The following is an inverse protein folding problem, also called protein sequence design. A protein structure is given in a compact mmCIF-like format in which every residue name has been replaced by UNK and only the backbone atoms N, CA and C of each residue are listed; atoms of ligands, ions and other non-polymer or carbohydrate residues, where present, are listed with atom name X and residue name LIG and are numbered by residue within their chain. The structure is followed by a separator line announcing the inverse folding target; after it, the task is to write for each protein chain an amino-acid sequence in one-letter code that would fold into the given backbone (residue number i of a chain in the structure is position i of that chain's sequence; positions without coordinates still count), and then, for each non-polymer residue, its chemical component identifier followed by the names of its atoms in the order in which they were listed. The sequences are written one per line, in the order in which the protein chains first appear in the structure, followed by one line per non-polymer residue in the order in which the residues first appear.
data_IF_767854699569
#
_entry.id   IF_767854699569
#
_cell.length_a   1.000
_cell.length_b   1.000
_cell.length_c   1.000
_cell.angle_alpha   90.00
_cell.angle_beta   90.00
_cell.angle_gamma   90.00
#
_symmetry.space_group_name_H-M   'P 1'
#
loop_
_entity.id
_entity.type
_entity.pdbx_description
1 polymer ?
#
# COMPACT_ATOMS: atom_id res chain seq x y z
N UNK A 1 22.39 64.81 -57.70
CA UNK A 1 21.35 65.44 -58.26
C UNK A 1 20.76 64.51 -59.35
N UNK A 2 19.38 64.09 -58.82
CA UNK A 2 18.28 62.82 -59.68
C UNK A 2 19.21 61.77 -60.40
N UNK A 3 18.30 60.94 -60.07
CA UNK A 3 17.30 59.88 -60.64
C UNK A 3 17.09 59.40 -61.87
N UNK A 4 16.28 58.93 -62.37
CA UNK A 4 15.91 57.76 -61.94
C UNK A 4 15.58 56.32 -63.03
N UNK A 5 15.41 55.13 -62.59
CA UNK A 5 15.12 54.08 -63.99
C UNK A 5 14.44 53.59 -62.95
N UNK A 6 13.14 53.54 -63.10
CA UNK A 6 11.96 52.64 -63.46
C UNK A 6 12.20 51.79 -64.34
N UNK A 7 11.58 50.55 -64.14
CA UNK A 7 10.34 49.47 -65.49
C UNK A 7 11.07 47.93 -65.10
N UNK A 8 10.45 46.90 -64.44
CA UNK A 8 10.15 45.79 -64.56
C UNK A 8 9.65 45.55 -66.24
N UNK A 9 10.01 44.23 -66.71
CA UNK A 9 8.39 43.25 -66.69
C UNK A 9 9.27 41.57 -66.56
N UNK A 10 8.50 40.73 -65.78
CA UNK A 10 7.89 39.74 -65.69
C UNK A 10 8.38 38.46 -66.73
N UNK A 11 8.05 37.19 -66.14
CA UNK A 11 7.73 35.81 -66.76
C UNK A 11 9.12 35.04 -66.92
N UNK A 12 8.36 34.09 -66.18
CA UNK A 12 9.13 32.36 -66.32
C UNK A 12 10.33 32.00 -66.02
N UNK A 13 10.59 30.46 -65.21
CA UNK A 13 10.32 29.57 -65.51
C UNK A 13 10.49 28.08 -64.02
N UNK A 14 9.93 26.96 -64.20
CA UNK A 14 10.64 26.63 -63.08
C UNK A 14 11.67 25.54 -63.01
N UNK A 15 12.49 25.23 -61.97
CA UNK A 15 12.93 24.07 -61.62
C UNK A 15 13.14 23.98 -60.69
N UNK A 16 12.95 22.51 -60.41
CA UNK A 16 13.47 22.15 -58.86
C UNK A 16 14.92 21.78 -58.40
N UNK A 17 15.70 21.12 -57.25
CA UNK A 17 16.21 20.58 -56.12
C UNK A 17 17.33 21.91 -55.85
N UNK A 18 17.73 21.20 -55.08
CA UNK A 18 18.11 20.71 -53.73
C UNK A 18 19.13 20.96 -52.66
N UNK A 19 19.17 20.64 -51.47
CA UNK A 19 19.87 20.38 -50.43
C UNK A 19 19.68 21.85 -49.14
N UNK A 20 19.32 22.12 -48.49
CA UNK A 20 19.97 21.89 -47.15
C UNK A 20 20.69 21.95 -46.78
N UNK A 21 20.97 23.07 -46.29
CA UNK A 21 22.42 23.26 -44.68
C UNK A 21 22.29 24.36 -43.69
N UNK A 22 21.91 23.08 -42.79
CA UNK A 22 21.52 23.69 -41.50
C UNK A 22 22.70 24.70 -40.96
N UNK A 23 22.37 25.56 -40.38
CA UNK A 23 23.46 26.37 -39.59
C UNK A 23 23.75 25.99 -38.07
N UNK A 24 24.98 26.10 -37.88
CA UNK A 24 25.65 25.82 -36.63
C UNK A 24 25.35 26.88 -35.33
N UNK A 25 24.45 26.18 -34.89
CA UNK A 25 24.33 26.69 -33.72
C UNK A 25 25.34 26.37 -32.61
N UNK A 26 26.65 26.80 -31.28
CA UNK A 26 27.30 26.73 -30.86
C UNK A 26 26.51 25.71 -29.67
N UNK A 27 26.87 24.84 -29.66
CA UNK A 27 26.19 23.87 -28.08
C UNK A 27 27.18 24.81 -26.90
N UNK A 28 26.48 25.28 -25.99
CA UNK A 28 26.88 25.82 -25.03
C UNK A 28 27.11 25.03 -23.86
N UNK A 29 28.13 23.98 -23.72
CA UNK A 29 28.80 22.87 -22.85
C UNK A 29 28.18 24.10 -21.29
N UNK A 30 27.10 23.25 -20.92
CA UNK A 30 26.71 23.42 -19.49
C UNK A 30 27.53 22.54 -18.64
N UNK A 31 28.65 23.23 -18.19
CA UNK A 31 29.47 22.47 -16.85
C UNK A 31 28.25 22.20 -15.86
N UNK A 32 27.58 21.14 -15.48
CA UNK A 32 27.00 20.56 -14.50
C UNK A 32 27.94 20.04 -13.39
N UNK A 33 28.11 21.55 -12.76
CA UNK A 33 28.60 21.27 -10.89
C UNK A 33 27.84 20.35 -10.45
N UNK A 34 28.21 19.08 -9.58
CA UNK A 34 27.72 18.44 -8.96
C UNK A 34 26.98 19.21 -7.95
N UNK A 35 25.57 19.38 -7.69
CA UNK A 35 25.05 19.91 -7.25
C UNK A 35 25.59 19.57 -5.36
N UNK A 36 26.11 20.79 -4.65
CA UNK A 36 26.59 20.73 -3.50
C UNK A 36 25.46 19.84 -1.94
N UNK A 37 26.40 19.12 -1.72
CA UNK A 37 25.27 18.32 -0.74
C UNK A 37 24.63 19.32 0.22
N UNK A 38 23.56 18.37 0.62
CA UNK A 38 22.51 19.36 1.25
C UNK A 38 23.37 19.36 2.56
N UNK A 39 22.91 20.63 3.69
CA UNK A 39 23.02 19.93 4.84
C UNK A 39 23.25 19.01 5.79
N UNK A 40 22.15 18.33 5.07
CA UNK A 40 21.52 17.00 5.76
C UNK A 40 22.79 15.62 5.00
N UNK A 41 23.11 15.54 3.84
CA UNK A 41 24.33 14.88 3.89
C UNK A 41 25.62 14.63 4.07
N UNK A 42 25.95 15.89 4.64
CA UNK A 42 27.23 16.42 5.76
C UNK A 42 27.04 15.56 7.22
N UNK A 43 25.59 14.98 7.60
CA UNK A 43 26.04 14.51 8.67
C UNK A 43 26.19 13.64 8.92
N UNK A 44 26.75 12.64 9.24
CA UNK A 44 27.70 11.05 10.13
C UNK A 44 26.14 10.34 10.15
N UNK A 45 26.27 8.63 9.38
CA UNK A 45 25.70 7.99 9.48
C UNK A 45 24.46 7.98 10.21
N UNK A 46 25.65 7.26 11.42
CA UNK A 46 25.61 7.00 12.94
C UNK A 46 24.79 8.07 13.71
N UNK A 47 24.47 9.19 13.44
CA UNK A 47 23.75 10.25 13.74
C UNK A 47 22.35 10.28 13.07
N UNK A 48 22.06 10.33 12.02
CA UNK A 48 21.27 10.11 11.87
C UNK A 48 20.60 8.58 11.66
N UNK A 49 21.23 7.48 12.21
CA UNK A 49 20.71 6.18 12.21
C UNK A 49 19.93 6.57 14.38
N UNK A 50 20.77 7.28 15.26
CA UNK A 50 20.56 7.69 16.35
C UNK A 50 18.92 8.18 16.09
N UNK A 51 18.90 9.11 15.36
CA UNK A 51 17.63 9.93 15.77
C UNK A 51 16.65 9.06 14.73
N UNK A 52 17.21 8.55 13.91
CA UNK A 52 15.67 7.15 13.76
C UNK A 52 15.40 6.52 14.55
N UNK A 53 16.05 6.22 16.00
CA UNK A 53 16.11 5.00 17.31
C UNK A 53 15.01 6.20 18.14
N UNK A 54 14.82 7.37 17.98
CA UNK A 54 14.20 8.19 18.74
C UNK A 54 12.58 8.21 18.44
N UNK A 55 13.06 8.23 16.85
CA UNK A 55 11.37 8.49 16.30
C UNK A 55 10.43 7.02 16.01
N UNK A 56 9.10 7.22 16.59
CA UNK A 56 8.14 6.10 16.01
C UNK A 56 8.11 6.23 14.63
N UNK A 57 7.55 4.77 14.20
CA UNK A 57 7.88 4.00 12.73
C UNK A 57 7.66 5.26 11.52
N UNK A 58 6.38 5.88 11.67
CA UNK A 58 5.45 6.93 11.26
C UNK A 58 6.25 8.29 10.70
N UNK A 59 7.32 9.01 11.91
CA UNK A 59 8.19 9.81 11.85
C UNK A 59 9.20 9.69 11.02
N UNK A 60 10.11 8.85 11.66
CA UNK A 60 11.31 7.70 10.88
C UNK A 60 11.22 7.25 9.00
N UNK A 61 9.88 7.34 8.92
CA UNK A 61 8.97 6.93 7.81
C UNK A 61 9.14 8.30 6.97
N UNK A 62 8.71 9.39 7.43
CA UNK A 62 8.29 10.24 6.81
C UNK A 62 9.83 11.40 6.88
N UNK A 63 10.94 10.80 7.20
CA UNK A 63 12.23 11.46 7.53
C UNK A 63 13.01 10.86 6.10
N UNK A 64 12.93 9.19 6.13
CA UNK A 64 13.60 8.74 5.15
C UNK A 64 12.51 9.11 3.67
N UNK A 65 11.23 9.78 3.27
CA UNK A 65 10.90 9.66 2.65
C UNK A 65 11.46 11.34 2.11
N UNK A 66 12.28 12.02 2.72
CA UNK A 66 12.39 13.45 2.39
C UNK A 66 13.33 13.60 1.86
N UNK A 67 14.64 12.72 1.65
CA UNK A 67 15.79 12.70 0.47
C UNK A 67 16.11 11.04 0.13
N UNK A 68 16.53 11.04 -1.15
CA UNK A 68 17.04 9.66 -1.49
C UNK A 68 18.22 9.11 -0.87
N UNK A 69 18.95 10.18 -0.18
CA UNK A 69 19.79 9.71 0.59
C UNK A 69 19.69 9.07 1.89
N UNK A 70 18.66 9.70 2.67
CA UNK A 70 18.18 9.39 3.51
C UNK A 70 17.14 8.42 3.95
N UNK A 71 16.98 8.04 2.39
CA UNK A 71 15.83 6.62 2.07
C UNK A 71 16.78 5.35 1.88
N UNK A 72 17.97 5.95 1.52
CA UNK A 72 19.27 4.82 1.41
C UNK A 72 19.62 4.21 2.79
N UNK A 73 19.60 5.08 3.75
CA UNK A 73 20.33 4.85 4.96
C UNK A 73 19.10 4.06 5.75
N UNK A 74 18.20 4.84 5.84
CA UNK A 74 17.48 4.91 6.99
C UNK A 74 15.96 3.87 6.83
N UNK A 75 15.83 3.20 5.18
CA UNK A 75 15.11 2.56 5.19
C UNK A 75 15.06 0.85 5.80
N UNK A 76 15.81 0.75 5.73
CA UNK A 76 16.60 -0.43 6.22
C UNK A 76 16.53 -0.83 7.75
N UNK A 77 16.75 0.24 8.33
CA UNK A 77 17.11 0.21 9.72
C UNK A 77 15.19 0.81 10.27
N UNK A 78 14.93 1.05 9.62
CA UNK A 78 13.61 1.92 10.51
C UNK A 78 12.69 0.34 10.14
N UNK A 79 12.47 -0.62 9.23
CA UNK A 79 11.95 -1.77 9.41
C UNK A 79 12.44 -2.98 10.51
N UNK A 80 14.13 -3.00 10.12
CA UNK A 80 14.56 -3.82 11.61
C UNK A 80 13.90 -3.14 12.99
N UNK A 81 13.42 -2.00 13.19
CA UNK A 81 13.24 -1.05 14.41
C UNK A 81 11.96 -1.42 14.65
N UNK A 82 11.36 -1.64 13.39
CA UNK A 82 9.81 -1.97 13.46
C UNK A 82 9.30 -3.13 14.55
N UNK A 83 9.92 -3.90 14.37
CA UNK A 83 9.55 -5.67 15.40
C UNK A 83 10.09 -4.95 16.56
N UNK A 84 10.42 -4.47 17.08
CA UNK A 84 11.71 -4.29 17.97
C UNK A 84 10.70 -3.53 19.42
N UNK A 85 10.33 -1.99 18.58
CA UNK A 85 10.01 -0.54 19.36
C UNK A 85 8.29 -0.41 18.79
N UNK A 86 7.94 -0.98 17.35
CA UNK A 86 6.78 -0.52 17.54
C UNK A 86 5.83 -1.76 16.80
N UNK A 87 6.04 -3.19 17.66
CA UNK A 87 5.32 -4.24 17.04
C UNK A 87 4.72 -4.51 15.92
N UNK A 88 5.64 -4.07 14.69
CA UNK A 88 5.65 -4.22 13.29
C UNK A 88 4.04 -3.45 12.93
N UNK A 89 4.10 -2.72 13.31
CA UNK A 89 3.10 -1.55 13.31
C UNK A 89 3.46 -0.88 11.59
N UNK A 90 4.27 -1.46 10.75
CA UNK A 90 4.25 -1.13 9.10
C UNK A 90 3.23 -2.69 8.22
N UNK A 91 3.48 -3.23 9.43
CA UNK A 91 2.37 -4.83 8.89
C UNK A 91 1.44 -4.67 8.84
N UNK A 92 0.33 -4.05 9.33
CA UNK A 92 -0.56 -3.49 9.70
C UNK A 92 -1.17 -2.50 8.86
N UNK A 93 -0.86 -1.18 8.56
CA UNK A 93 -0.43 -0.24 7.42
C UNK A 93 -0.14 -1.07 6.19
N UNK A 94 0.53 -2.30 5.94
CA UNK A 94 0.04 -2.84 4.63
C UNK A 94 -1.25 -3.57 4.71
N UNK A 95 -1.71 -4.06 5.50
CA UNK A 95 -3.04 -4.36 5.54
C UNK A 95 -4.14 -3.83 5.44
N UNK A 96 -4.14 -2.70 5.90
CA UNK A 96 -5.10 -1.44 5.43
C UNK A 96 -5.38 -1.11 4.28
N UNK A 97 -3.77 -0.70 3.47
CA UNK A 97 -3.22 -0.15 2.38
C UNK A 97 -3.63 -0.95 1.30
N UNK A 98 -3.67 -2.44 1.19
CA UNK A 98 -2.72 -3.34 0.23
C UNK A 98 -1.21 -2.92 -0.02
N UNK A 99 -0.69 -2.48 0.76
CA UNK A 99 0.83 -2.39 0.16
C UNK A 99 1.82 -3.57 0.19
N UNK A 100 1.40 -4.16 -0.56
CA UNK A 100 2.51 -5.36 -0.98
C UNK A 100 3.94 -5.19 -1.00
N UNK A 101 4.74 -4.25 -1.55
CA UNK A 101 5.84 -3.99 -1.32
C UNK A 101 6.08 -3.19 0.81
N UNK A 102 5.23 -3.18 1.48
CA UNK A 102 5.52 -2.90 2.40
C UNK A 102 5.84 -4.58 3.46
N UNK A 103 4.89 -5.19 2.79
CA UNK A 103 4.67 -6.68 3.34
C UNK A 103 6.28 -7.54 3.58
N UNK A 104 6.50 -7.24 1.93
CA UNK A 104 7.98 -8.14 1.51
C UNK A 104 8.80 -7.60 2.88
N UNK A 105 9.18 -6.14 2.86
CA UNK A 105 9.94 -5.87 3.68
C UNK A 105 9.67 -6.11 5.23
N UNK A 106 8.58 -6.13 5.55
CA UNK A 106 8.04 -6.35 6.69
C UNK A 106 8.38 -8.26 7.14
N UNK A 107 8.22 -9.21 6.09
CA UNK A 107 8.73 -10.62 6.25
C UNK A 107 10.39 -10.97 6.05
N UNK A 108 10.97 -9.46 5.10
CA UNK A 108 12.40 -9.47 5.01
C UNK A 108 13.10 -9.40 5.91
N UNK A 109 12.76 -8.29 6.99
CA UNK A 109 13.17 -8.67 8.70
C UNK A 109 12.47 -9.28 9.31
N UNK A 110 11.90 -10.31 9.30
CA UNK A 110 11.40 -11.09 10.16
C UNK A 110 10.13 -11.28 10.64
N UNK A 111 9.26 -10.48 10.30
CA UNK A 111 7.62 -10.35 11.09
C UNK A 111 6.87 -11.87 10.10
N UNK A 112 5.97 -11.75 11.44
CA UNK A 112 5.48 -13.42 10.84
C UNK A 112 4.32 -12.83 10.97
N UNK A 113 3.30 -13.42 9.94
CA UNK A 113 1.95 -13.29 9.43
C UNK A 113 0.93 -13.24 10.37
N UNK A 114 0.81 -13.58 11.74
CA UNK A 114 0.06 -13.87 12.65
C UNK A 114 0.63 -13.24 13.97
N UNK A 115 1.71 -11.89 13.67
CA UNK A 115 1.79 -11.28 14.46
C UNK A 115 0.40 -10.17 15.05
N UNK A 116 0.28 -10.42 16.71
CA UNK A 116 -0.66 -9.42 17.35
C UNK A 116 -0.58 -8.45 17.21
N UNK A 117 -1.53 -7.44 17.25
CA UNK A 117 -0.84 -6.04 17.78
C UNK A 117 -1.08 -6.29 19.41
N UNK A 118 -0.65 -5.42 20.57
CA UNK A 118 -0.61 -5.47 21.84
C UNK A 118 -2.04 -5.18 21.98
N UNK A 119 -2.87 -5.80 23.36
CA UNK A 119 -4.37 -5.57 23.77
C UNK A 119 -4.49 -3.86 24.29
N UNK A 120 -3.20 -3.79 25.17
CA UNK A 120 -3.15 -2.23 26.15
C UNK A 120 -2.84 -1.09 24.94
N UNK A 121 -2.84 -1.43 24.00
CA UNK A 121 -2.27 -0.20 22.77
C UNK A 121 -3.36 0.15 21.64
N UNK A 122 -4.31 0.82 21.91
CA UNK A 122 -5.16 1.38 20.61
C UNK A 122 -4.42 2.88 20.42
N UNK A 123 -4.50 2.25 19.05
CA UNK A 123 -4.23 3.22 17.86
C UNK A 123 -5.55 3.88 16.81
N UNK A 124 -5.48 4.81 16.82
CA UNK A 124 -6.36 5.27 16.13
C UNK A 124 -5.85 6.86 15.42
N UNK A 125 -5.56 6.96 14.37
CA UNK A 125 -5.35 7.72 13.42
C UNK A 125 -6.60 8.45 12.85
N UNK A 126 -6.69 9.83 13.24
CA UNK A 126 -7.97 11.03 13.15
C UNK A 126 -7.02 11.24 11.48
N UNK A 127 -7.88 11.66 10.47
CA UNK A 127 -7.58 11.85 8.95
C UNK A 127 -7.37 10.84 8.39
N UNK A 128 -9.09 9.67 8.20
CA UNK A 128 -9.41 9.41 6.48
C UNK A 128 -8.75 7.91 6.53
N UNK A 129 -7.81 7.38 7.41
CA UNK A 129 -7.11 6.25 7.23
C UNK A 129 -7.36 4.96 8.07
N UNK A 130 -8.12 4.29 7.73
CA UNK A 130 -9.36 3.27 9.16
C UNK A 130 -8.04 2.35 9.15
N UNK A 131 -7.08 2.69 10.06
CA UNK A 131 -5.99 1.81 11.24
C UNK A 131 -6.72 1.58 12.48
N UNK A 132 -7.56 0.86 12.63
CA UNK A 132 -7.99 0.88 14.36
C UNK A 132 -7.67 -0.72 14.87
N UNK A 133 -5.84 -0.24 15.06
CA UNK A 133 -5.31 -1.40 15.58
C UNK A 133 -6.02 -1.49 17.26
N UNK A 134 -6.20 -2.61 17.75
CA UNK A 134 -7.37 -2.05 18.88
C UNK A 134 -6.98 -3.91 19.60
N UNK A 135 -7.15 -4.24 20.82
CA UNK A 135 -7.78 -5.92 21.32
C UNK A 135 -6.76 -7.12 20.54
N UNK A 136 -5.28 -6.66 20.10
CA UNK A 136 -4.39 -8.37 19.74
C UNK A 136 -4.90 -8.44 18.21
N UNK A 137 -5.79 -7.91 17.52
CA UNK A 137 -5.74 -8.23 16.21
C UNK A 137 -4.47 -8.49 15.34
N UNK A 138 -4.67 -9.07 14.39
CA UNK A 138 -3.49 -9.89 13.21
C UNK A 138 -3.73 -8.95 12.35
N UNK A 139 -2.77 -8.76 11.26
CA UNK A 139 -2.86 -8.46 10.01
C UNK A 139 -4.24 -8.64 8.81
N UNK A 140 -4.49 -10.09 8.96
CA UNK A 140 -5.19 -10.77 8.65
C UNK A 140 -6.66 -10.35 8.94
N UNK A 141 -6.78 -10.06 10.33
CA UNK A 141 -8.43 -9.42 10.56
C UNK A 141 -8.30 -7.70 10.78
N UNK A 142 -7.10 -7.27 10.22
CA UNK A 142 -6.62 -5.80 9.47
C UNK A 142 -7.08 -5.73 8.28
N UNK A 143 -6.84 -6.33 7.35
CA UNK A 143 -7.17 -6.35 5.74
C UNK A 143 -8.54 -6.98 5.61
N UNK A 144 -9.18 -7.43 6.42
CA UNK A 144 -10.69 -8.04 6.20
C UNK A 144 -11.01 -6.30 6.72
N UNK A 145 -10.77 -6.10 7.56
CA UNK A 145 -12.00 -4.97 8.34
C UNK A 145 -11.54 -3.88 7.05
N UNK A 146 -10.59 -3.79 6.77
CA UNK A 146 -10.14 -2.70 5.33
C UNK A 146 -10.33 -2.87 4.16
N UNK A 147 -11.31 -4.38 4.02
CA UNK A 147 -11.87 -4.38 2.57
C UNK A 147 -10.96 -4.85 1.71
N UNK A 148 -9.59 -5.11 2.32
CA UNK A 148 -8.70 -5.41 1.48
C UNK A 148 -8.22 -6.69 0.48
N UNK A 149 -8.86 -6.90 -0.45
CA UNK A 149 -8.79 -8.63 -0.93
C UNK A 149 -7.25 -8.61 -1.56
N UNK A 150 -6.33 -7.77 -1.90
CA UNK A 150 -5.04 -7.80 -1.99
C UNK A 150 -4.27 -8.30 -1.09
N UNK A 151 -4.76 -7.84 0.04
CA UNK A 151 -3.79 -7.76 1.60
C UNK A 151 -4.23 -9.79 1.60
N UNK A 152 -6.07 -9.62 1.83
CA UNK A 152 -6.18 -10.85 2.57
C UNK A 152 -5.56 -11.99 1.86
N UNK A 153 -5.49 -12.15 0.15
CA UNK A 153 -5.13 -12.79 -0.47
C UNK A 153 -3.34 -13.19 -0.51
N UNK A 154 -2.42 -12.17 0.04
CA UNK A 154 -1.08 -11.85 0.19
C UNK A 154 -0.82 -12.74 1.95
N UNK A 155 -1.46 -12.46 2.71
CA UNK A 155 -1.45 -13.13 3.87
C UNK A 155 -1.35 -14.16 3.91
N UNK A 156 -2.70 -14.76 3.39
CA UNK A 156 -3.38 -16.40 2.96
C UNK A 156 -2.24 -17.65 2.82
N UNK A 157 -1.56 -16.60 1.52
CA UNK A 157 -0.52 -17.11 0.97
C UNK A 157 1.16 -17.29 1.71
N UNK A 158 0.87 -16.05 2.30
CA UNK A 158 2.30 -16.64 3.76
C UNK A 158 2.13 -17.39 4.61
N UNK A 159 1.02 -17.69 5.11
CA UNK A 159 0.43 -18.76 5.82
C UNK A 159 -0.22 -18.28 7.13
N UNK A 160 -1.07 -16.99 6.72
CA UNK A 160 -1.39 -16.54 8.45
C UNK A 160 -2.48 -17.38 8.40
N UNK A 161 -3.15 -17.52 9.28
CA UNK A 161 -4.15 -18.69 9.42
C UNK A 161 -5.24 -18.17 9.37
N UNK A 162 -6.70 -18.75 8.52
CA UNK A 162 -7.63 -18.25 7.97
C UNK A 162 -9.06 -18.37 9.23
N UNK A 163 -8.60 -19.01 10.23
CA UNK A 163 -9.50 -19.03 11.32
C UNK A 163 -9.29 -17.91 12.48
N UNK A 164 -10.07 -18.08 13.50
CA UNK A 164 -9.91 -17.38 14.63
C UNK A 164 -8.85 -18.24 15.75
N UNK A 165 -7.92 -17.54 16.14
CA UNK A 165 -6.90 -18.12 16.68
C UNK A 165 -7.18 -17.80 18.70
N UNK A 166 -7.12 -19.04 19.42
CA UNK A 166 -6.98 -19.07 20.67
C UNK A 166 -6.78 -17.58 21.44
N UNK A 167 -6.07 -17.06 20.99
CA UNK A 167 -5.63 -15.61 21.51
C UNK A 167 -6.83 -14.58 21.19
N UNK A 168 -7.18 -14.94 19.83
CA UNK A 168 -8.22 -13.36 19.25
C UNK A 168 -9.58 -13.57 20.51
N UNK A 169 -10.15 -15.15 20.14
CA UNK A 169 -11.00 -15.59 20.68
C UNK A 169 -11.18 -15.26 22.47
N UNK A 170 -10.10 -15.92 22.90
CA UNK A 170 -10.30 -15.62 24.47
C UNK A 170 -10.37 -14.04 25.07
N UNK A 171 -9.08 -13.38 23.89
CA UNK A 171 -8.78 -12.04 24.16
C UNK A 171 -9.96 -10.38 24.09
N UNK A 172 -10.88 -11.09 23.44
CA UNK A 172 -11.69 -10.22 22.50
C UNK A 172 -13.26 -9.74 23.28
N UNK A 173 -13.38 -11.30 24.04
CA UNK A 173 -14.97 -11.91 24.21
C UNK A 173 -15.46 -11.58 23.68
N UNK A 174 -15.41 -11.72 21.85
CA UNK A 174 -16.09 -11.71 20.94
C UNK A 174 -15.54 -12.64 19.70
N UNK A 175 -16.31 -13.75 20.24
CA UNK A 175 -16.03 -15.02 19.18
C UNK A 175 -16.49 -14.84 18.31
N UNK A 176 -15.73 -14.01 16.94
CA UNK A 176 -15.78 -13.79 15.33
C UNK A 176 -15.21 -13.74 15.18
N UNK A 177 -15.43 -15.37 14.12
CA UNK A 177 -14.09 -16.07 12.80
C UNK A 177 -13.69 -14.79 11.90
N UNK A 178 -12.88 -14.78 11.33
CA UNK A 178 -12.34 -13.94 9.88
C UNK A 178 -13.46 -14.55 9.36
N UNK A 179 -14.08 -15.40 8.99
CA UNK A 179 -15.71 -15.62 7.97
C UNK A 179 -16.65 -14.48 8.41
N UNK A 180 -17.19 -15.10 9.75
CA UNK A 180 -18.41 -13.87 10.18
C UNK A 180 -18.04 -12.34 9.97
N UNK A 181 -16.72 -12.11 10.07
CA UNK A 181 -16.23 -10.69 10.39
C UNK A 181 -16.49 -10.24 9.17
N UNK A 182 -16.20 -10.83 7.71
CA UNK A 182 -16.17 -10.40 6.52
C UNK A 182 -17.50 -10.62 5.65
N UNK A 183 -18.49 -11.67 6.25
CA UNK A 183 -20.06 -11.70 5.88
C UNK A 183 -20.31 -10.52 6.82
N UNK A 184 -20.39 -10.26 8.08
CA UNK A 184 -21.04 -8.81 8.27
C UNK A 184 -20.54 -7.44 7.81
N UNK A 185 -19.18 -7.24 7.04
CA UNK A 185 -18.56 -6.29 6.78
C UNK A 185 -19.32 -6.23 5.12
N UNK A 186 -19.79 -7.05 4.69
CA UNK A 186 -20.85 -7.02 3.31
C UNK A 186 -21.87 -6.55 3.61
N UNK A 187 -22.29 -6.45 4.96
CA UNK A 187 -23.77 -5.99 4.81
C UNK A 187 -23.90 -4.21 4.48
N UNK A 188 -24.95 -4.07 3.85
CA UNK A 188 -24.95 -2.45 3.42
C UNK A 188 -24.95 -1.95 2.09
N UNK A 189 -23.96 -1.32 1.36
CA UNK A 189 -23.61 -0.60 0.27
C UNK A 189 -23.18 -1.87 -0.43
N UNK A 190 -23.55 -1.73 -1.83
CA UNK A 190 -22.52 -2.63 -2.80
C UNK A 190 -21.27 -2.56 -3.00
N UNK A 191 -20.70 -1.12 -2.65
CA UNK A 191 -19.31 -1.27 -2.69
C UNK A 191 -18.33 -2.32 -1.84
N UNK A 192 -18.91 -2.42 -0.41
CA UNK A 192 -18.69 -3.16 0.39
C UNK A 192 -18.62 -5.10 0.15
N UNK A 193 -19.81 -5.26 -0.34
CA UNK A 193 -20.64 -6.69 -0.89
C UNK A 193 -19.22 -7.12 -1.87
N UNK A 194 -18.75 -6.81 -3.21
CA UNK A 194 -17.91 -7.04 -3.92
C UNK A 194 -16.73 -7.55 -3.08
N UNK A 195 -16.02 -6.50 -2.86
CA UNK A 195 -14.97 -7.05 -1.57
C UNK A 195 -15.52 -8.12 -0.77
N UNK A 196 -16.33 -7.75 0.27
CA UNK A 196 -16.57 -8.80 1.28
C UNK A 196 -16.69 -10.31 0.65
N UNK A 197 -17.62 -10.92 -0.18
CA UNK A 197 -17.73 -11.57 -1.08
C UNK A 197 -16.58 -12.34 -1.56
N UNK A 198 -15.22 -11.53 -1.64
CA UNK A 198 -14.17 -12.16 -2.50
C UNK A 198 -13.46 -12.51 -1.06
N UNK A 199 -13.12 -11.88 -0.16
CA UNK A 199 -12.71 -12.46 0.97
C UNK A 199 -13.14 -13.29 1.43
N UNK A 200 -14.28 -13.69 1.92
CA UNK A 200 -15.26 -14.84 1.61
C UNK A 200 -14.73 -16.47 1.07
N UNK A 201 -14.71 -15.82 -0.29
CA UNK A 201 -13.80 -17.39 -1.01
C UNK A 201 -12.33 -17.48 -0.83
N UNK A 202 -11.43 -16.14 -0.27
CA UNK A 202 -9.97 -16.15 -0.14
C UNK A 202 -9.81 -17.37 0.79
N UNK A 203 -10.89 -16.88 2.18
CA UNK A 203 -11.02 -17.34 3.51
C UNK A 203 -10.85 -19.50 3.05
N UNK A 204 -12.39 -19.17 2.43
CA UNK A 204 -12.85 -20.77 2.16
C UNK A 204 -11.62 -21.27 1.42
N UNK A 205 -10.79 -20.94 0.38
CA UNK A 205 -10.10 -21.66 -0.31
C UNK A 205 -8.82 -21.85 0.24
N UNK A 206 -8.26 -20.98 1.21
CA UNK A 206 -7.76 -20.92 2.46
C UNK A 206 -7.68 -21.69 3.51
N UNK A 207 -8.88 -22.39 3.74
CA UNK A 207 -9.90 -24.15 4.22
C UNK A 207 -10.11 -23.03 5.75
N UNK A 208 -10.21 -21.64 6.22
CA UNK A 208 -11.50 -21.20 6.84
C UNK A 208 -12.34 -22.90 6.74
N UNK A 209 -12.74 -22.47 8.82
CA UNK A 209 -13.55 -23.36 8.70
C UNK A 209 -15.12 -22.66 8.77
N UNK A 210 -16.29 -23.92 8.36
CA UNK A 210 -17.43 -22.75 8.40
C UNK A 210 -18.47 -23.13 9.92
N UNK A 211 -17.63 -24.07 10.48
CA UNK A 211 -18.24 -24.40 11.59
C UNK A 211 -18.16 -23.22 12.79
N UNK A 212 -17.36 -22.97 12.55
CA UNK A 212 -17.01 -21.71 13.39
C UNK A 212 -18.51 -20.28 13.26
N UNK A 213 -18.98 -20.32 12.49
CA UNK A 213 -20.13 -19.51 12.24
C UNK A 213 -21.40 -19.98 12.30
N UNK A 214 -22.32 -19.53 12.36
CA UNK A 214 -23.77 -18.73 12.81
C UNK A 214 -24.19 -19.90 11.96
N UNK A 215 -25.22 -20.29 12.23
CA UNK A 215 -25.75 -21.37 10.67
C UNK A 215 -26.70 -21.24 9.96
N UNK A 216 -27.00 -19.50 10.17
CA UNK A 216 -27.70 -18.57 9.17
C UNK A 216 -26.60 -18.19 8.02
N UNK A 217 -25.87 -17.48 8.68
CA UNK A 217 -24.45 -16.79 8.13
C UNK A 217 -23.83 -17.70 6.86
N UNK A 218 -23.55 -19.33 7.74
CA UNK A 218 -22.76 -20.32 7.26
C UNK A 218 -23.53 -20.79 5.82
N UNK A 219 -24.72 -21.21 5.57
CA UNK A 219 -26.05 -21.59 4.53
C UNK A 219 -25.22 -20.17 3.47
N UNK A 220 -25.59 -19.10 3.59
CA UNK A 220 -25.54 -18.20 2.85
C UNK A 220 -24.23 -18.13 2.42
N UNK A 221 -23.44 -18.26 3.02
CA UNK A 221 -21.92 -17.80 2.69
C UNK A 221 -21.75 -19.43 1.47
N UNK A 222 -21.81 -20.81 2.17
CA UNK A 222 -22.40 -21.45 1.08
C UNK A 222 -22.69 -21.80 -0.42
N UNK A 223 -23.99 -21.25 -0.32
CA UNK A 223 -24.82 -20.29 -1.22
C UNK A 223 -24.10 -19.45 -2.20
N UNK A 224 -23.33 -18.40 -1.50
CA UNK A 224 -22.91 -17.67 -2.49
C UNK A 224 -21.52 -18.59 -2.95
N UNK A 225 -20.99 -19.46 -2.56
CA UNK A 225 -19.70 -20.27 -2.76
C UNK A 225 -20.32 -21.13 -4.09
N UNK A 226 -20.90 -21.38 -4.07
CA UNK A 226 -21.50 -22.44 -5.25
C UNK A 226 -22.35 -21.43 -6.41
N UNK A 227 -22.88 -20.32 -6.04
CA UNK A 227 -23.37 -19.34 -7.25
C UNK A 227 -22.67 -18.36 -7.22
N UNK A 228 -21.71 -18.20 -7.85
CA UNK A 228 -20.80 -17.08 -8.02
C UNK A 228 -21.60 -16.18 -8.24
N UNK A 229 -22.93 -15.92 -8.99
CA UNK A 229 -24.22 -14.58 -9.20
C UNK A 229 -24.74 -14.40 -8.16
N UNK A 230 -24.60 -15.22 -7.17
CA UNK A 230 -25.20 -15.31 -6.03
C UNK A 230 -24.57 -14.06 -4.88
N UNK A 231 -25.84 -13.39 -4.73
CA UNK A 231 -25.21 -12.45 -3.58
C UNK A 231 -26.45 -12.67 -2.21
N UNK A 232 -26.14 -12.52 -1.08
CA UNK A 232 -26.91 -12.63 0.28
C UNK A 232 -28.03 -11.55 0.57
N UNK A 233 -28.96 -12.77 0.72
CA UNK A 233 -30.12 -11.62 0.57
C UNK A 233 -29.89 -10.59 2.27
N UNK A 234 -29.17 -10.64 3.32
CA UNK A 234 -28.79 -10.26 4.00
C UNK A 234 -27.55 -8.64 3.67
N UNK A 235 -27.18 -8.88 2.81
CA UNK A 235 -26.38 -7.75 2.51
C UNK A 235 -27.70 -6.81 0.80
N UNK A 236 -28.52 -7.04 0.79
CA UNK A 236 -29.66 -6.45 0.21
C UNK A 236 -30.51 -5.58 0.55
N UNK A 237 -30.92 -5.87 2.13
CA UNK A 237 -31.76 -5.59 3.29
C UNK A 237 -31.44 -4.32 3.96
#
# INVERSE_FOLDING_TARGET
MSAAGNISPNITTASQSSASSTALIPIIANNTVAPNPSAIERVPQEILLQISKLLIFRGASRLARASKYLHRILNKEIYKLAGKHDHWYPLFYAAATSNIGTFERCFEFGAVADTHWPLYSTMSFGHGQRLYLTMGWRPLRQAISSRQTVAVNWLLEHGADPDETLMEAVLMGLREAPLTLAFRLGHGWLENSIPCRSILFLLLEAGADLNEVEDGPAEEIEAMYDDRTYLSVYWLV
#
